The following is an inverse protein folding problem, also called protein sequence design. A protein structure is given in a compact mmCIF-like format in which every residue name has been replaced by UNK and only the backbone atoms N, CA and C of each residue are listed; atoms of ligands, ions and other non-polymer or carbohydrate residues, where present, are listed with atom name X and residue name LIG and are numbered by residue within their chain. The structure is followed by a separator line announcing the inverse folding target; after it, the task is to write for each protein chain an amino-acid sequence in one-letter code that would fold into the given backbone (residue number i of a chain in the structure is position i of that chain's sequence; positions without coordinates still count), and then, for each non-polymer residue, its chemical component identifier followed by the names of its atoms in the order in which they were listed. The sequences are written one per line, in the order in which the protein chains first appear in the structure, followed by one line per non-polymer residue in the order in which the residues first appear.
data_IF_030559561807
#
_entry.id   IF_030559561807
#
_cell.length_a   1.000
_cell.length_b   1.000
_cell.length_c   1.000
_cell.angle_alpha   90.00
_cell.angle_beta   90.00
_cell.angle_gamma   90.00
#
_symmetry.space_group_name_H-M   'P 1'
#
loop_
_entity.id
_entity.type
_entity.pdbx_description
1 polymer ?
#
# COMPACT_ATOMS: atom_id res chain seq x y z
N UNK A 1 -16.13 18.72 -8.04
CA UNK A 1 -14.98 19.00 -6.90
C UNK A 1 -14.78 17.23 -6.71
N UNK A 2 -15.69 16.71 -6.77
CA UNK A 2 -15.01 15.12 -6.59
C UNK A 2 -14.38 14.47 -7.46
N UNK A 3 -14.31 14.92 -8.65
CA UNK A 3 -13.01 15.00 -9.61
C UNK A 3 -11.91 15.56 -8.86
N UNK A 4 -11.96 16.74 -8.24
CA UNK A 4 -10.60 17.27 -7.77
C UNK A 4 -9.85 16.46 -6.64
N UNK A 5 -10.92 15.84 -5.77
CA UNK A 5 -10.32 14.76 -4.61
C UNK A 5 -10.12 13.59 -5.04
N UNK A 6 -10.50 13.26 -6.43
CA UNK A 6 -10.57 11.60 -6.78
C UNK A 6 -9.11 12.20 -7.05
N UNK A 7 -8.47 13.01 -8.80
CA UNK A 7 -6.91 13.19 -8.79
C UNK A 7 -6.10 13.36 -7.48
N UNK A 8 -6.26 13.59 -6.78
CA UNK A 8 -5.52 13.67 -5.39
C UNK A 8 -5.13 12.73 -5.18
N UNK A 9 -6.60 12.07 -4.98
CA UNK A 9 -6.06 10.54 -4.08
C UNK A 9 -5.23 9.90 -5.04
N UNK A 10 -5.37 9.40 -6.60
CA UNK A 10 -4.87 8.88 -7.56
C UNK A 10 -3.49 9.47 -6.82
N UNK A 11 -2.70 10.37 -7.06
CA UNK A 11 -1.47 11.00 -6.76
C UNK A 11 -0.93 10.23 -6.04
N UNK A 12 -1.38 10.52 -4.49
CA UNK A 12 -1.64 9.50 -3.16
C UNK A 12 -1.01 7.96 -3.49
N UNK A 13 -2.24 7.67 -4.27
CA UNK A 13 -2.05 6.10 -4.45
C UNK A 13 -1.17 5.87 -5.49
N UNK A 14 -0.52 6.37 -5.85
CA UNK A 14 0.31 6.49 -7.28
C UNK A 14 1.78 5.77 -6.25
N UNK A 15 1.67 7.70 -5.44
CA UNK A 15 3.08 7.48 -4.61
C UNK A 15 3.02 6.43 -3.58
N UNK A 16 2.29 6.10 -3.00
CA UNK A 16 2.23 4.68 -2.13
C UNK A 16 2.84 3.62 -2.62
N UNK A 17 1.72 3.06 -3.65
CA UNK A 17 2.15 2.25 -4.59
C UNK A 17 3.63 1.85 -4.94
N UNK A 18 4.16 3.53 -5.58
CA UNK A 18 5.69 3.04 -5.84
C UNK A 18 6.47 3.11 -4.83
N UNK A 19 6.25 3.37 -3.81
CA UNK A 19 7.27 3.15 -2.56
C UNK A 19 7.25 2.22 -2.21
N UNK A 20 6.43 1.34 -2.21
CA UNK A 20 5.98 -0.27 -1.56
C UNK A 20 6.61 -1.00 -2.65
N UNK A 21 6.29 -0.84 -3.68
CA UNK A 21 7.33 -1.72 -5.29
C UNK A 21 8.48 -1.48 -4.97
N UNK A 22 9.51 -0.32 -4.59
CA UNK A 22 10.77 0.11 -4.72
C UNK A 22 11.29 -0.49 -3.19
N UNK A 23 10.66 -1.16 -2.42
CA UNK A 23 11.05 -1.76 -0.95
C UNK A 23 10.70 -3.06 -0.80
N UNK A 24 9.60 -3.23 -1.65
CA UNK A 24 9.40 -4.98 -1.84
C UNK A 24 10.04 -5.33 -2.89
N UNK A 25 10.91 -5.01 -3.93
CA UNK A 25 11.01 -5.39 -5.22
C UNK A 25 10.13 -6.04 -6.00
N UNK A 26 8.92 -5.41 -6.04
CA UNK A 26 7.57 -5.80 -6.66
C UNK A 26 6.83 -7.17 -6.19
N UNK A 27 7.41 -7.74 -4.93
CA UNK A 27 7.17 -9.47 -4.70
C UNK A 27 5.69 -9.30 -4.41
N UNK A 28 4.86 -8.15 -4.09
CA UNK A 28 3.35 -8.77 -3.66
C UNK A 28 2.85 -8.21 -5.12
N UNK A 29 1.72 -9.64 -5.24
CA UNK A 29 1.00 -9.49 -6.73
C UNK A 29 -0.34 -8.95 -6.27
N UNK A 30 -0.92 -8.66 -7.83
CA UNK A 30 -2.13 -8.16 -7.58
C UNK A 30 -2.36 -6.91 -6.52
N UNK A 31 -1.42 -6.31 -6.13
CA UNK A 31 -1.46 -4.91 -5.56
C UNK A 31 -2.64 -3.87 -5.47
N UNK A 32 -3.24 -3.32 -4.59
CA UNK A 32 -4.20 -2.60 -5.01
C UNK A 32 -4.06 -1.51 -3.89
N UNK A 33 -3.80 -0.45 -4.11
CA UNK A 33 -3.97 0.41 -2.79
C UNK A 33 -4.87 1.70 -2.71
N UNK A 34 -5.80 1.69 -1.91
CA UNK A 34 -7.01 2.86 -1.81
C UNK A 34 -6.64 3.79 -0.88
N UNK A 35 -7.10 5.04 -0.74
CA UNK A 35 -6.59 5.73 -0.11
C UNK A 35 -7.71 6.97 -0.16
N UNK A 36 -8.18 7.02 1.11
CA UNK A 36 -10.06 7.71 1.59
C UNK A 36 -9.30 8.26 2.82
N UNK A 37 -9.95 10.20 2.86
CA UNK A 37 -9.59 10.58 3.72
C UNK A 37 -8.29 10.39 4.59
N UNK A 38 -8.27 9.97 5.85
CA UNK A 38 -7.57 9.75 6.69
C UNK A 38 -6.51 7.80 6.60
N UNK A 39 -7.47 7.18 5.81
CA UNK A 39 -7.02 6.12 5.63
C UNK A 39 -6.79 5.26 4.42
N UNK A 40 -5.64 4.58 4.40
CA UNK A 40 -4.77 4.01 3.83
C UNK A 40 -5.18 2.16 3.82
N UNK A 41 -5.62 1.77 2.57
CA UNK A 41 -5.75 0.45 2.63
C UNK A 41 -4.85 -0.35 1.39
N UNK A 42 -4.37 -1.54 1.72
CA UNK A 42 -3.29 -1.95 0.71
C UNK A 42 -3.11 -3.20 0.97
N UNK A 43 -3.81 -3.79 -0.12
CA UNK A 43 -4.24 -5.46 -0.09
C UNK A 43 -3.53 -5.88 -0.97
N UNK A 44 -3.26 -7.21 -1.71
CA UNK A 44 -2.40 -8.10 -2.48
C UNK A 44 -2.30 -9.57 -2.22
N UNK A 45 -1.24 -10.48 -2.66
CA UNK A 45 -0.61 -11.42 -2.48
C UNK A 45 0.41 -11.25 -2.66
N UNK A 46 1.52 -11.37 -0.90
CA UNK A 46 2.66 -11.92 -1.49
C UNK A 46 3.07 -13.84 -0.34
N UNK A 47 4.38 -14.03 -0.73
CA UNK A 47 4.73 -15.26 -0.18
C UNK A 47 5.01 -15.15 1.21
N UNK A 48 5.86 -14.00 1.80
CA UNK A 48 6.86 -13.22 2.44
C UNK A 48 6.38 -12.42 3.58
N UNK A 49 6.08 -12.79 4.57
CA UNK A 49 5.48 -12.19 5.91
C UNK A 49 6.33 -10.97 6.01
N UNK A 50 7.36 -10.91 5.94
CA UNK A 50 8.28 -9.97 5.84
C UNK A 50 8.19 -8.57 4.49
N UNK A 51 7.83 -9.13 3.34
CA UNK A 51 7.08 -7.91 2.72
C UNK A 51 5.93 -7.35 3.12
N UNK A 52 4.87 -8.59 3.71
CA UNK A 52 4.00 -7.56 4.52
C UNK A 52 4.58 -6.69 5.51
N UNK A 53 5.34 -6.62 6.39
CA UNK A 53 5.43 -5.95 7.10
C UNK A 53 6.38 -4.45 6.71
N UNK A 54 7.22 -4.73 5.76
CA UNK A 54 7.82 -3.77 4.97
C UNK A 54 6.63 -2.79 4.77
N UNK A 55 5.41 -2.87 3.91
CA UNK A 55 4.72 -2.49 3.82
C UNK A 55 4.04 -1.16 4.60
N UNK A 56 3.70 -2.11 5.89
CA UNK A 56 3.76 -1.22 7.10
C UNK A 56 4.16 0.07 7.22
N UNK A 57 5.92 -0.68 7.66
CA UNK A 57 6.88 0.17 8.10
C UNK A 57 6.89 1.67 6.40
N UNK A 58 7.02 0.89 5.12
CA UNK A 58 7.09 2.31 4.37
C UNK A 58 5.96 2.93 4.28
N UNK A 59 4.76 2.60 4.57
CA UNK A 59 3.80 3.57 4.37
C UNK A 59 3.87 4.70 5.81
N UNK A 60 3.87 4.31 7.30
CA UNK A 60 3.84 4.82 8.42
C UNK A 60 5.08 5.79 8.59
N UNK A 61 6.08 5.62 7.57
CA UNK A 61 7.08 6.49 7.26
C UNK A 61 7.32 7.45 6.82
N UNK A 62 6.41 7.00 5.89
CA UNK A 62 6.00 8.55 4.64
C UNK A 62 4.66 9.11 5.12
N UNK A 63 3.66 8.64 5.90
CA UNK A 63 1.95 8.82 5.55
C UNK A 63 1.50 8.54 6.86
N UNK A 64 2.37 9.32 7.89
CA UNK A 64 2.32 8.99 9.05
C UNK A 64 0.95 9.35 9.92
N UNK A 65 0.36 10.34 9.25
CA UNK A 65 -0.62 10.63 9.91
C UNK A 65 -2.26 10.36 9.48
N UNK A 66 -1.78 8.77 8.33
CA UNK A 66 -2.93 8.15 8.05
C UNK A 66 -3.12 6.62 8.82
N UNK A 67 -4.24 6.29 8.99
CA UNK A 67 -4.68 4.99 9.59
C UNK A 67 -4.19 4.08 8.06
N UNK A 68 -3.33 2.95 8.53
CA UNK A 68 -2.88 1.81 7.56
C UNK A 68 -4.04 0.73 8.05
N UNK A 69 -4.44 -0.04 6.90
CA UNK A 69 -4.50 -1.31 6.91
C UNK A 69 -4.34 -2.45 5.85
N UNK A 70 -3.49 -3.09 6.59
CA UNK A 70 -2.48 -3.78 5.82
C UNK A 70 -3.40 -5.31 5.86
N UNK A 71 -4.11 -5.25 4.38
CA UNK A 71 -4.46 -6.19 4.11
C UNK A 71 -4.18 -7.09 3.05
N UNK A 72 -2.96 -7.44 3.18
CA UNK A 72 -1.88 -8.25 2.37
C UNK A 72 -2.56 -9.50 3.15
N UNK A 73 -2.08 -10.62 1.95
CA UNK A 73 -2.12 -12.27 2.31
C UNK A 73 -0.87 -12.37 2.21
N UNK A 74 -0.21 -13.66 3.46
CA UNK A 74 0.53 -14.28 2.71
C UNK A 74 0.52 -15.42 2.92
N UNK A 75 1.20 -15.73 1.37
CA UNK A 75 0.52 -17.28 0.93
C UNK A 75 2.06 -17.82 0.83
N UNK A 76 2.89 -19.06 1.87
CA UNK A 76 3.96 -19.64 1.50
C UNK A 76 3.93 -20.48 0.54
N UNK A 77 5.47 -19.90 -0.68
CA UNK A 77 5.51 -20.88 -1.81
C UNK A 77 5.29 -22.49 -1.36
N UNK A 78 4.73 -23.39 -2.26
CA UNK A 78 4.21 -24.43 -2.15
C UNK A 78 5.53 -25.20 -1.54
#
# INVERSE_FOLDING_TARGET
ITAIVGARDEELVESIASAIRQTTGGRIRGMRVEAEAESIVVSGITDSYYNKQLVTRVVLEKFSHSTLHNNISVVPPA
#
